data_IF_568939534310
#
_entry.id   IF_568939534310
#
_cell.length_a   1.000
_cell.length_b   1.000
_cell.length_c   1.000
_cell.angle_alpha   90.00
_cell.angle_beta   90.00
_cell.angle_gamma   90.00
#
_symmetry.space_group_name_H-M   'P 1'
#
loop_
_entity.id
_entity.type
_entity.pdbx_description
1 polymer ?
#
# COMPACT_ATOMS: atom_id res chain seq x y z
N UNK A 1 -21.98 -6.24 7.53
CA UNK A 1 -23.41 -5.73 7.96
C UNK A 1 -23.70 -4.82 8.33
N UNK A 2 -23.13 -3.57 8.51
CA UNK A 2 -23.70 -2.69 8.60
C UNK A 2 -24.22 -1.86 7.33
N UNK A 3 -25.21 -0.57 8.45
CA UNK A 3 -26.07 -0.36 7.33
C UNK A 3 -25.58 1.29 6.12
N UNK A 4 -25.06 0.84 5.10
CA UNK A 4 -24.50 1.65 4.43
C UNK A 4 -25.34 1.76 3.22
N UNK A 5 -25.01 2.76 2.71
CA UNK A 5 -25.56 3.23 1.38
C UNK A 5 -24.93 2.50 0.01
N UNK A 6 -25.26 2.41 -1.14
CA UNK A 6 -24.78 2.06 -2.01
C UNK A 6 -23.57 3.12 -2.71
N UNK A 7 -24.15 4.37 -2.64
CA UNK A 7 -23.16 5.24 -3.07
C UNK A 7 -21.84 5.19 -1.73
N UNK A 8 -22.15 5.34 -0.33
CA UNK A 8 -21.33 5.46 0.63
C UNK A 8 -20.76 4.04 0.73
N UNK A 9 -20.99 3.24 0.78
CA UNK A 9 -19.91 2.00 0.34
C UNK A 9 -19.17 1.69 -0.80
N UNK A 10 -19.64 2.29 -2.17
CA UNK A 10 -18.39 2.83 -3.30
C UNK A 10 -17.54 3.87 -3.03
N UNK A 11 -17.83 4.86 -2.32
CA UNK A 11 -17.07 5.99 -1.92
C UNK A 11 -15.85 5.67 -0.88
N UNK A 12 -16.42 4.58 -0.04
CA UNK A 12 -15.45 3.71 1.22
C UNK A 12 -14.36 2.80 0.54
N UNK A 13 -15.00 2.04 -0.52
CA UNK A 13 -14.53 1.27 -1.21
C UNK A 13 -13.39 1.81 -2.19
N UNK A 14 -13.95 2.59 -2.97
CA UNK A 14 -12.46 3.58 -3.94
C UNK A 14 -11.63 3.97 -3.09
N UNK A 15 -11.93 5.14 -2.11
CA UNK A 15 -10.84 5.81 -1.07
C UNK A 15 -10.32 4.89 -0.43
N UNK A 16 -10.01 3.43 0.06
CA UNK A 16 -9.85 2.54 0.98
C UNK A 16 -8.79 1.78 -0.05
N UNK A 17 -9.48 1.03 -1.37
CA UNK A 17 -8.38 0.35 -2.06
C UNK A 17 -7.19 1.56 -2.84
N UNK A 18 -7.66 2.75 -3.11
CA UNK A 18 -6.43 3.94 -3.41
C UNK A 18 -5.34 3.99 -2.42
N UNK A 19 -5.50 3.78 -1.11
CA UNK A 19 -4.49 3.43 -0.27
C UNK A 19 -4.12 2.55 0.18
N UNK A 20 -4.34 1.29 -0.46
CA UNK A 20 -4.46 -0.16 0.17
C UNK A 20 -3.71 -1.04 -1.52
N UNK A 21 -4.84 -1.58 -2.56
CA UNK A 21 -4.20 -2.58 -3.16
C UNK A 21 -3.95 -1.99 -4.24
N UNK A 22 -4.01 -0.43 -4.99
CA UNK A 22 -3.53 0.03 -5.67
C UNK A 22 -1.82 0.58 -5.50
N UNK A 23 -2.01 0.74 -4.35
CA UNK A 23 -0.72 0.83 -3.39
C UNK A 23 0.67 -0.05 -3.58
N UNK A 24 0.13 -1.22 -3.85
CA UNK A 24 1.02 -2.63 -4.50
C UNK A 24 1.48 -3.48 -5.25
N UNK A 25 2.72 -3.36 -5.68
CA UNK A 25 3.03 -4.04 -7.03
C UNK A 25 4.42 -5.43 -6.71
N UNK A 26 3.96 -6.57 -7.01
CA UNK A 26 5.28 -7.53 -7.05
C UNK A 26 6.05 -7.33 -8.02
N UNK A 27 5.57 -7.82 -9.64
CA UNK A 27 6.64 -7.56 -10.33
C UNK A 27 6.73 -6.20 -11.61
N UNK A 28 4.92 -5.57 -11.74
CA UNK A 28 4.65 -4.66 -12.30
C UNK A 28 3.96 -4.59 -13.33
N UNK A 29 3.42 -6.19 -13.63
CA UNK A 29 2.08 -6.68 -14.52
C UNK A 29 0.82 -6.24 -13.60
N UNK A 30 -0.17 -5.55 -14.55
CA UNK A 30 -1.13 -5.45 -14.06
C UNK A 30 -1.75 -6.68 -14.62
N UNK A 31 -2.59 -7.11 -13.71
CA UNK A 31 -3.91 -8.28 -14.39
C UNK A 31 -4.68 -7.96 -14.81
N UNK A 32 -5.86 -9.02 -16.24
CA UNK A 32 -6.70 -8.33 -16.66
C UNK A 32 -7.93 -8.23 -15.70
N UNK A 33 -7.77 -9.06 -14.59
CA UNK A 33 -9.10 -9.89 -14.09
C UNK A 33 -9.01 -8.69 -12.68
N UNK A 34 -8.55 -7.86 -12.54
CA UNK A 34 -8.21 -7.71 -10.79
C UNK A 34 -9.43 -6.93 -10.61
N UNK A 35 -9.98 -7.56 -9.40
CA UNK A 35 -11.81 -7.45 -8.89
C UNK A 35 -11.40 -6.91 -7.52
N UNK A 36 -12.21 -6.22 -7.22
CA UNK A 36 -12.79 -6.00 -5.33
C UNK A 36 -14.18 -5.39 -5.83
N UNK A 37 -14.59 -6.33 -4.86
CA UNK A 37 -15.71 -6.24 -4.40
C UNK A 37 -16.36 -6.21 -2.79
N UNK A 38 -17.01 -5.47 -2.62
CA UNK A 38 -17.89 -5.43 -1.17
C UNK A 38 -19.70 -5.28 -0.93
N UNK A 39 -19.78 -5.67 -0.18
CA UNK A 39 -21.27 -6.14 -0.25
C UNK A 39 -21.97 -5.98 1.27
N UNK A 40 -23.23 -5.23 1.55
CA UNK A 40 -23.09 -4.84 2.69
C UNK A 40 -25.15 -4.85 3.22
N UNK A 41 -25.03 -5.87 3.83
CA UNK A 41 -26.69 -6.37 3.90
C UNK A 41 -27.96 -5.45 5.29
N UNK A 42 -26.98 -4.55 5.79
CA UNK A 42 -27.57 -4.08 6.81
C UNK A 42 -28.33 -4.66 8.00
N UNK A 43 -28.02 -6.05 7.94
CA UNK A 43 -28.63 -6.72 9.25
C UNK A 43 -28.38 -6.06 10.97
N UNK A 44 -26.62 -5.64 10.85
CA UNK A 44 -26.33 -4.97 12.28
C UNK A 44 -27.51 -3.79 12.64
N UNK A 45 -28.48 -3.20 11.66
CA UNK A 45 -29.19 -2.02 11.63
C UNK A 45 -28.91 -0.74 12.00
N UNK A 46 -29.45 0.14 12.77
CA UNK A 46 -28.77 1.36 13.53
C UNK A 46 -29.49 2.64 11.82
N UNK A 47 -28.55 3.75 12.65
CA UNK A 47 -28.04 4.78 11.61
C UNK A 47 -27.18 4.10 10.36
N UNK A 48 -27.38 5.56 9.51
CA UNK A 48 -26.82 5.68 8.18
C UNK A 48 -25.48 5.50 8.18
N UNK A 49 -24.85 4.86 7.70
CA UNK A 49 -22.91 4.60 8.37
C UNK A 49 -21.81 5.43 7.20
N UNK A 50 -22.63 6.03 6.36
CA UNK A 50 -21.78 6.51 5.37
C UNK A 50 -20.82 7.17 5.47
N UNK A 51 -21.14 8.30 6.36
CA UNK A 51 -20.13 9.01 7.14
C UNK A 51 -19.15 8.36 8.27
N UNK A 52 -19.40 7.65 8.87
CA UNK A 52 -18.98 6.78 9.90
C UNK A 52 -17.71 6.48 9.99
N UNK A 53 -16.75 7.17 10.78
CA UNK A 53 -15.26 7.43 10.76
C UNK A 53 -14.79 5.68 10.99
N UNK A 54 -15.60 5.08 12.24
CA UNK A 54 -15.38 3.47 12.51
C UNK A 54 -15.61 2.62 11.46
N UNK A 55 -16.64 2.63 10.84
CA UNK A 55 -16.54 1.91 9.36
C UNK A 55 -15.41 1.99 8.82
N UNK A 56 -15.16 3.12 7.90
CA UNK A 56 -14.27 3.76 7.22
C UNK A 56 -12.87 2.96 7.67
N UNK A 57 -12.22 3.43 8.97
CA UNK A 57 -11.28 2.47 9.55
C UNK A 57 -11.44 1.47 10.03
N UNK A 58 -12.12 0.54 9.63
CA UNK A 58 -12.47 -1.04 10.07
C UNK A 58 -12.01 -1.30 8.49
N UNK A 59 -12.53 -0.95 7.91
CA UNK A 59 -12.74 -1.46 6.51
C UNK A 59 -11.34 -1.25 5.72
N UNK A 60 -10.54 0.32 5.97
CA UNK A 60 -9.51 0.19 5.37
C UNK A 60 -8.60 -0.89 6.39
N UNK A 61 -8.45 -0.78 7.13
CA UNK A 61 -7.67 -2.13 8.06
C UNK A 61 -7.68 -3.33 7.55
N UNK A 62 -8.93 -3.89 6.99
CA UNK A 62 -8.87 -5.04 6.40
C UNK A 62 -8.43 -4.86 5.15
N UNK A 63 -8.53 -3.83 4.59
CA UNK A 63 -7.81 -3.86 2.95
C UNK A 63 -6.21 -3.52 3.07
N UNK A 64 -6.12 -2.66 3.99
CA UNK A 64 -4.50 -2.49 4.38
C UNK A 64 -3.57 -4.27 4.42
N UNK A 65 -4.56 -5.03 5.22
CA UNK A 65 -3.80 -6.09 5.97
C UNK A 65 -4.00 -7.38 4.74
N UNK A 66 -4.94 -7.69 3.86
CA UNK A 66 -5.09 -7.95 2.91
C UNK A 66 -4.30 -7.84 1.67
N UNK A 67 -3.73 -6.56 1.24
CA UNK A 67 -3.15 -6.06 0.08
C UNK A 67 -1.78 -6.16 0.74
N UNK A 68 -1.46 -6.32 2.56
CA UNK A 68 -0.19 -6.61 2.77
C UNK A 68 0.90 -8.14 2.14
N UNK A 69 -1.05 -8.77 2.34
CA UNK A 69 -0.83 -10.19 2.36
C UNK A 69 -0.43 -10.97 0.79
N UNK A 70 -1.42 -10.01 0.04
CA UNK A 70 -0.91 -10.07 -1.26
C UNK A 70 0.44 -10.04 -2.06
N UNK A 71 1.08 -8.84 -1.38
CA UNK A 71 2.36 -8.48 -1.50
C UNK A 71 3.21 -9.28 -0.93
N UNK A 72 3.45 -10.13 0.46
CA UNK A 72 3.98 -10.87 0.75
C UNK A 72 3.88 -12.26 0.09
N UNK A 73 3.21 -12.79 -0.12
CA UNK A 73 3.04 -13.77 -1.21
C UNK A 73 2.97 -13.81 -2.78
N UNK A 74 4.33 -12.99 -2.87
CA UNK A 74 4.37 -12.73 -4.47
C UNK A 74 5.36 -13.35 -4.44
N UNK A 75 5.39 -13.98 -5.96
CA UNK A 75 5.95 -15.10 -6.19
C UNK A 75 7.52 -15.13 -6.25
N UNK A 76 7.89 -15.83 -5.25
CA UNK A 76 9.19 -16.27 -4.75
C UNK A 76 9.78 -15.17 -3.87
N UNK A 77 8.40 -14.48 -3.16
CA UNK A 77 9.37 -13.60 -1.96
C UNK A 77 9.56 -13.71 -0.98
N UNK A 78 10.49 -13.00 -0.40
CA UNK A 78 11.25 -14.09 1.01
C UNK A 78 11.37 -12.57 1.97
N UNK A 79 10.73 -11.53 1.24
CA UNK A 79 11.12 -10.14 2.36
C UNK A 79 9.63 -8.86 1.69
N UNK A 80 9.08 -8.43 2.41
CA UNK A 80 8.14 -7.66 1.88
C UNK A 80 8.64 -6.54 2.13
N UNK A 81 8.70 -5.47 1.14
CA UNK A 81 9.38 -3.87 0.88
C UNK A 81 8.33 -3.51 0.85
N UNK A 82 8.43 -2.00 1.79
CA UNK A 82 7.24 -1.11 2.35
C UNK A 82 8.13 0.08 2.13
N UNK A 83 8.16 0.79 1.25
CA UNK A 83 8.52 2.62 1.08
C UNK A 83 7.58 3.73 1.17
N UNK A 84 8.31 4.57 2.64
CA UNK A 84 7.41 5.30 2.80
C UNK A 84 7.88 6.37 2.27
N UNK A 85 7.56 7.51 1.44
CA UNK A 85 7.86 8.65 0.90
C UNK A 85 6.99 9.96 2.08
N UNK A 86 8.04 11.21 2.37
CA UNK A 86 7.91 12.00 3.37
C UNK A 86 7.89 13.22 2.55
N UNK A 87 7.46 14.24 2.71
CA UNK A 87 7.95 15.64 2.37
C UNK A 87 8.34 15.55 0.65
N UNK A 88 6.89 14.86 -0.07
CA UNK A 88 6.62 15.32 -1.06
C UNK A 88 5.86 16.37 -1.29
N UNK A 89 5.99 17.37 -2.73
CA UNK A 89 4.81 18.53 -2.95
C UNK A 89 3.35 17.75 -2.90
N UNK A 90 2.96 16.73 -2.96
CA UNK A 90 1.31 16.20 -3.10
C UNK A 90 1.51 14.39 -3.10
N UNK A 91 0.43 13.83 -2.95
CA UNK A 91 0.53 12.83 -2.87
C UNK A 91 0.36 12.04 -3.83
N UNK A 92 0.67 12.65 -5.48
CA UNK A 92 0.74 11.87 -6.64
C UNK A 92 2.02 11.92 -6.59
N UNK A 93 2.74 12.90 -6.35
CA UNK A 93 4.35 12.91 -5.97
C UNK A 93 4.97 11.93 -5.66
N UNK A 94 4.40 11.52 -4.01
CA UNK A 94 4.51 10.39 -3.23
C UNK A 94 4.40 9.25 -3.50
N UNK A 95 3.33 9.20 -4.23
CA UNK A 95 2.99 7.51 -5.16
C UNK A 95 3.50 7.62 -6.09
N UNK A 96 4.22 8.18 -7.17
CA UNK A 96 5.17 7.96 -8.44
C UNK A 96 6.74 7.87 -7.63
N UNK A 97 6.79 8.65 -6.58
CA UNK A 97 7.76 8.26 -6.08
C UNK A 97 8.42 6.50 -5.29
N UNK A 98 7.66 6.38 -4.26
CA UNK A 98 7.10 5.03 -3.60
C UNK A 98 6.96 3.95 -4.92
N UNK A 99 6.20 4.19 -5.91
CA UNK A 99 5.65 3.43 -7.18
C UNK A 99 7.82 2.87 -7.71
N UNK A 100 8.01 4.45 -7.85
CA UNK A 100 9.12 3.85 -8.60
C UNK A 100 10.50 2.85 -8.05
N UNK A 101 10.38 3.32 -6.26
CA UNK A 101 11.56 2.67 -5.60
C UNK A 101 10.48 0.96 -5.33
N UNK A 102 9.66 1.04 -4.66
CA UNK A 102 9.22 -0.94 -4.82
C UNK A 102 8.86 -1.00 -5.99
N UNK A 103 9.10 -0.58 -7.90
CA UNK A 103 9.00 -1.54 -8.75
C UNK A 103 10.98 -1.82 -9.16
N UNK A 104 11.47 -1.17 -8.74
CA UNK A 104 13.03 -1.32 -9.01
C UNK A 104 13.78 -2.53 -8.57
N UNK A 105 13.86 -3.05 -9.76
CA UNK A 105 14.49 -4.26 -9.70
C UNK A 105 15.85 -4.64 -9.03
N UNK A 106 16.91 -3.35 -9.10
CA UNK A 106 18.30 -3.29 -8.46
C UNK A 106 17.56 -2.81 -6.99
N UNK A 107 16.64 -2.00 -6.60
CA UNK A 107 15.75 -2.36 -5.08
C UNK A 107 15.82 -3.45 -4.55
N UNK A 108 14.59 -4.46 -5.35
CA UNK A 108 14.53 -5.68 -4.83
C UNK A 108 15.49 -6.72 -4.67
N UNK A 109 16.23 -6.37 -5.39
CA UNK A 109 17.66 -7.42 -5.49
C UNK A 109 18.43 -7.00 -4.20
N UNK A 110 18.82 -6.07 -4.20
CA UNK A 110 19.39 -5.32 -3.19
C UNK A 110 19.29 -5.91 -1.41
N UNK A 111 17.43 -6.03 -1.83
CA UNK A 111 16.50 -5.97 -0.87
C UNK A 111 16.67 -7.85 -0.27
N UNK A 112 16.81 -8.60 -1.35
CA UNK A 112 17.09 -10.11 -1.04
C UNK A 112 18.05 -10.25 -0.57
N UNK A 113 18.93 -9.87 -1.26
CA UNK A 113 20.41 -10.03 -0.95
C UNK A 113 21.10 -9.27 0.75
N UNK A 114 19.54 -8.45 1.22
CA UNK A 114 20.04 -7.93 2.70
C UNK A 114 20.62 -7.02 2.47
N UNK A 115 21.82 -5.92 1.30
CA UNK A 115 22.15 -5.12 1.63
C UNK A 115 21.24 -3.74 1.46
N UNK A 116 21.44 -2.70 2.44
CA UNK A 116 20.93 -1.41 2.32
C UNK A 116 21.83 -0.65 1.54
N UNK A 117 21.28 -0.52 0.19
CA UNK A 117 22.14 0.14 -1.02
C UNK A 117 21.04 1.20 -1.01
N UNK A 118 21.54 2.28 -0.43
CA UNK A 118 20.63 3.35 -0.67
C UNK A 118 21.29 4.25 -1.86
N UNK A 119 22.21 4.10 -2.63
CA UNK A 119 22.36 4.53 -4.28
C UNK A 119 21.21 4.22 -4.58
N UNK A 120 21.23 2.40 -4.98
CA UNK A 120 19.67 1.81 -5.88
C UNK A 120 18.56 2.84 -5.32
N UNK A 121 18.23 3.20 -4.29
CA UNK A 121 17.09 3.53 -3.71
C UNK A 121 17.16 5.05 -4.49
N UNK A 122 17.71 5.91 -4.32
CA UNK A 122 17.88 7.45 -4.90
C UNK A 122 18.49 7.13 -6.20
N UNK A 123 19.05 6.62 -7.00
CA UNK A 123 18.59 6.18 -8.39
C UNK A 123 16.99 6.21 -8.69
N UNK A 124 16.47 5.30 -7.91
CA UNK A 124 15.43 4.78 -8.84
C UNK A 124 14.04 6.07 -8.30
N UNK A 125 14.44 6.77 -7.20
CA UNK A 125 14.04 7.98 -7.11
C UNK A 125 13.70 8.91 -8.32
N UNK A 126 15.34 9.31 -8.23
CA UNK A 126 15.90 10.37 -9.35
C UNK A 126 14.97 10.04 -10.94
N UNK A 127 14.97 8.95 -11.00
CA UNK A 127 13.82 8.67 -12.68
C UNK A 127 12.30 8.51 -12.22
N UNK A 128 12.07 8.49 -11.11
CA UNK A 128 10.31 8.56 -10.64
C UNK A 128 9.42 9.31 -11.63
N UNK A 129 10.27 10.33 -12.04
CA UNK A 129 9.36 11.69 -12.50
C UNK A 129 8.44 12.57 -11.28
N UNK A 130 8.93 11.98 -10.15
CA UNK A 130 8.05 13.03 -8.84
C UNK A 130 9.89 14.61 -8.91
N UNK A 131 9.11 15.39 -8.36
CA UNK A 131 9.67 16.51 -8.08
C UNK A 131 10.59 16.26 -6.94
N UNK A 132 12.19 16.11 -7.07
CA UNK A 132 13.07 15.89 -5.72
C UNK A 132 14.07 17.45 -6.01
N UNK A 133 14.50 17.90 -5.39
CA UNK A 133 16.00 18.63 -5.11
C UNK A 133 16.90 17.88 -4.53
N UNK A 134 17.79 17.38 -5.46
CA UNK A 134 19.25 16.72 -5.55
C UNK A 134 19.87 16.73 -4.18
N UNK A 135 19.96 17.47 -3.26
CA UNK A 135 20.46 18.07 -2.09
C UNK A 135 19.13 18.20 -0.91
N UNK A 136 18.56 17.76 -0.63
CA UNK A 136 17.21 17.93 0.14
C UNK A 136 16.63 16.20 0.41
N UNK A 137 17.17 14.95 -0.19
CA UNK A 137 16.90 14.10 0.01
C UNK A 137 17.65 13.44 0.70
N UNK A 138 16.57 12.67 2.33
CA UNK A 138 17.16 11.83 2.86
C UNK A 138 16.51 10.67 2.87
N UNK A 139 17.62 9.17 2.96
CA UNK A 139 16.86 8.07 2.59
C UNK A 139 17.43 7.32 3.94
N UNK A 140 16.51 6.75 4.36
CA UNK A 140 16.82 5.54 5.79
C UNK A 140 16.29 3.96 5.32
N UNK A 141 16.69 3.07 5.57
CA UNK A 141 16.68 2.01 5.50
C UNK A 141 16.28 1.19 6.93
N UNK A 142 15.15 1.03 7.02
CA UNK A 142 15.10 0.08 8.50
C UNK A 142 13.94 -1.43 8.81
N UNK A 143 14.60 -2.47 9.44
CA UNK A 143 13.67 -3.24 9.35
C UNK A 143 12.43 -3.27 10.43
N UNK A 144 11.49 -3.55 9.99
CA UNK A 144 10.14 -3.43 10.27
C UNK A 144 10.53 -4.56 11.94
N UNK A 145 9.57 -4.56 13.26
CA UNK A 145 9.87 -5.40 14.14
C UNK A 145 9.24 -6.44 13.21
N UNK A 146 9.68 -7.47 13.43
CA UNK A 146 9.05 -8.88 12.93
C UNK A 146 7.95 -9.15 13.57
N UNK A 147 6.08 -9.09 12.78
CA UNK A 147 4.81 -9.35 13.18
C UNK A 147 5.03 -10.70 13.74
N UNK A 148 4.74 -10.76 14.88
CA UNK A 148 5.06 -12.54 15.92
C UNK A 148 3.55 -12.90 14.77
N UNK A 149 3.52 -14.12 14.92
CA UNK A 149 2.90 -15.02 14.21
C UNK A 149 1.59 -14.67 14.63
N UNK A 150 0.56 -14.34 14.21
CA UNK A 150 -0.87 -14.42 14.63
C UNK A 150 -1.23 -15.60 15.13
N UNK A 151 -0.98 -15.21 16.99
CA UNK A 151 -1.28 -15.89 17.80
C UNK A 151 -3.31 -15.95 17.76
N UNK A 152 -3.74 -16.41 17.64
CA UNK A 152 -4.78 -16.82 17.37
C UNK A 152 -5.12 -18.57 16.79
N UNK A 153 -5.27 -19.10 17.68
CA UNK A 153 -5.78 -20.34 17.91
C UNK A 153 -7.18 -20.30 18.42
#
# INVERSE_FOLDING_TARGET
DARVSRPGLEQILHREADRTFNMISVDGDTSTNDTLLALANGAAGGPLADDEPTLRQAFGAVLEHLARAVARDGEGATKLLTVRVEGAHDVREARRAARAVASSLLVKTALFGADPNVGRIAAALGYSGATSRRNAVGVTWWKAPSLAPDQRG
#
